data_IF_525828716351
#
_entry.id   IF_525828716351
#
_cell.length_a   1.000
_cell.length_b   1.000
_cell.length_c   1.000
_cell.angle_alpha   90.00
_cell.angle_beta   90.00
_cell.angle_gamma   90.00
#
_symmetry.space_group_name_H-M   'P 1'
#
loop_
_entity.id
_entity.type
_entity.pdbx_description
1 polymer ?
#
# COMPACT_ATOMS: atom_id res chain seq x y z
N UNK A 1 10.62 -10.05 -10.01
CA UNK A 1 10.06 -8.64 -8.79
C UNK A 1 8.85 -8.91 -9.49
N UNK A 2 7.44 -8.81 -8.26
CA UNK A 2 6.14 -9.25 -8.37
C UNK A 2 5.37 -7.56 -8.54
N UNK A 3 4.80 -7.61 -8.91
CA UNK A 3 4.00 -5.92 -9.10
C UNK A 3 4.23 -5.62 -7.17
N UNK A 4 3.70 -6.13 -6.76
CA UNK A 4 3.25 -5.64 -5.27
C UNK A 4 4.40 -5.51 -4.77
N UNK A 5 5.72 -6.16 -5.07
CA UNK A 5 7.10 -5.82 -3.99
C UNK A 5 8.10 -4.65 -4.74
N UNK A 6 7.50 -4.21 -6.17
CA UNK A 6 7.78 -2.50 -6.21
C UNK A 6 7.24 -1.94 -6.03
N UNK A 7 5.95 -1.79 -5.59
CA UNK A 7 5.05 -0.84 -5.31
C UNK A 7 5.62 -0.64 -3.69
N UNK A 8 5.88 -1.78 -2.82
CA UNK A 8 6.71 -1.60 -1.80
C UNK A 8 8.29 -0.88 -1.82
N UNK A 9 9.07 -0.76 -2.89
CA UNK A 9 10.08 -0.37 -3.03
C UNK A 9 9.21 1.52 -3.30
N UNK A 10 9.16 1.55 -4.55
CA UNK A 10 8.37 2.96 -4.80
C UNK A 10 7.93 3.65 -3.28
N UNK A 11 7.02 3.51 -2.57
CA UNK A 11 6.63 4.24 -1.66
C UNK A 11 8.01 4.12 -0.35
N UNK A 12 8.82 3.59 -0.08
CA UNK A 12 9.52 3.48 0.72
C UNK A 12 10.41 4.47 0.93
N UNK A 13 11.11 4.88 -1.05
CA UNK A 13 11.54 5.64 -1.72
C UNK A 13 10.85 7.05 -1.63
N UNK A 14 9.60 7.32 -1.65
CA UNK A 14 8.94 8.26 -2.00
C UNK A 14 8.22 8.82 -0.92
N UNK A 15 8.22 8.07 0.29
CA UNK A 15 7.55 8.85 1.85
C UNK A 15 8.72 8.27 2.37
N UNK A 16 9.56 9.63 3.24
CA UNK A 16 10.12 9.14 3.90
C UNK A 16 9.80 8.36 5.53
N UNK A 17 10.38 7.67 6.06
CA UNK A 17 10.02 6.74 6.97
C UNK A 17 8.51 5.55 6.77
N UNK A 18 8.25 5.64 6.03
CA UNK A 18 6.86 5.12 5.52
C UNK A 18 7.03 3.46 6.04
N UNK A 19 7.73 2.61 6.07
CA UNK A 19 8.41 1.57 6.42
C UNK A 19 7.30 0.90 5.88
N UNK A 20 6.48 0.47 4.55
CA UNK A 20 5.81 -0.15 3.66
C UNK A 20 6.08 -1.47 3.84
N UNK A 21 5.31 -2.45 3.92
CA UNK A 21 5.56 -3.99 4.13
C UNK A 21 4.70 -4.82 3.47
N UNK A 22 4.99 -5.61 2.60
CA UNK A 22 4.54 -6.53 1.68
C UNK A 22 3.84 -7.86 2.80
N UNK A 23 3.05 -8.03 3.29
CA UNK A 23 2.14 -9.06 3.94
C UNK A 23 2.00 -10.01 3.05
N UNK A 24 2.38 -11.50 3.22
CA UNK A 24 1.51 -12.53 2.40
C UNK A 24 1.29 -13.32 3.13
N UNK A 25 -0.09 -13.61 3.62
CA UNK A 25 -0.93 -14.67 4.10
C UNK A 25 -0.47 -16.25 3.85
N UNK A 26 -0.66 -16.69 4.54
CA UNK A 26 -1.28 -17.97 4.35
C UNK A 26 -2.54 -18.35 3.84
N UNK A 27 -3.37 -17.82 3.55
CA UNK A 27 -4.83 -17.68 3.14
C UNK A 27 -5.53 -16.24 2.42
N UNK A 28 -5.53 -16.09 1.25
CA UNK A 28 -6.15 -14.76 1.05
C UNK A 28 -5.23 -14.13 -0.11
N UNK A 29 -5.85 -12.69 -0.73
CA UNK A 29 -4.27 -11.88 -1.25
C UNK A 29 -3.89 -11.44 -0.73
N UNK A 30 -2.03 -11.27 -1.04
CA UNK A 30 -1.34 -10.21 -0.41
C UNK A 30 -1.72 -9.01 -0.21
N UNK A 31 -1.11 -8.15 0.79
CA UNK A 31 -1.82 -6.74 1.27
C UNK A 31 -0.53 -5.84 1.45
N UNK A 32 -0.53 -4.78 1.33
CA UNK A 32 0.32 -3.54 1.92
C UNK A 32 0.11 -3.01 2.91
N UNK A 33 1.33 -3.19 4.21
CA UNK A 33 0.66 -2.55 5.54
C UNK A 33 1.33 -1.36 5.51
N UNK A 34 1.06 -0.37 6.49
CA UNK A 34 1.25 1.27 5.91
C UNK A 34 0.86 1.78 7.54
N UNK A 35 1.76 2.54 8.02
CA UNK A 35 1.13 3.40 9.66
C UNK A 35 0.57 4.23 8.77
N UNK A 36 -0.75 4.68 9.90
CA UNK A 36 -1.62 5.80 9.38
C UNK A 36 -1.74 7.06 8.96
N UNK A 37 -0.23 7.50 9.39
CA UNK A 37 0.24 9.03 9.19
C UNK A 37 1.07 8.65 7.67
N UNK A 38 1.00 7.87 6.83
CA UNK A 38 1.61 7.63 5.75
C UNK A 38 0.00 7.78 4.20
N UNK A 39 -0.83 7.33 5.12
CA UNK A 39 -2.21 6.32 4.24
C UNK A 39 -2.16 7.48 3.10
N UNK A 40 -2.72 9.06 3.11
CA UNK A 40 -2.61 10.05 2.48
C UNK A 40 -1.75 10.07 1.25
N UNK A 41 -0.36 10.08 2.49
CA UNK A 41 0.76 10.17 0.83
C UNK A 41 0.89 9.03 0.20
N UNK A 42 1.21 7.90 0.51
CA UNK A 42 0.85 6.47 -0.07
C UNK A 42 -0.05 6.25 -1.22
N UNK A 43 -1.43 6.70 -0.78
CA UNK A 43 -2.64 6.45 -1.88
C UNK A 43 -2.72 7.46 -2.68
N UNK A 44 -1.54 8.83 -2.34
CA UNK A 44 -1.57 9.64 -3.79
C UNK A 44 -0.50 9.39 -4.58
N UNK A 45 0.61 8.60 -4.31
CA UNK A 45 1.57 8.31 -4.82
C UNK A 45 0.64 6.79 -5.82
N UNK A 46 0.04 5.85 -5.52
CA UNK A 46 -0.29 5.00 -6.03
C UNK A 46 -1.87 5.22 -7.25
N UNK A 47 -2.19 6.42 -6.72
CA UNK A 47 -3.04 7.19 -7.77
C UNK A 47 -2.24 7.45 -8.80
N UNK A 48 -1.17 8.17 -8.32
CA UNK A 48 -0.74 9.73 -9.34
C UNK A 48 0.31 8.98 -10.08
N UNK A 49 1.17 7.80 -9.84
CA UNK A 49 2.16 7.32 -10.13
C UNK A 49 1.79 6.37 -11.49
N UNK A 50 2.44 6.47 -12.59
CA UNK A 50 1.98 5.86 -13.86
C UNK A 50 1.76 4.35 -13.72
N UNK A 51 2.96 3.77 -12.96
CA UNK A 51 3.27 2.53 -13.13
C UNK A 51 2.29 2.08 -11.96
N UNK A 52 1.78 2.72 -11.52
CA UNK A 52 0.72 2.01 -10.14
C UNK A 52 -0.84 2.40 -10.55
N UNK A 53 -1.78 3.28 -11.16
CA UNK A 53 -2.38 3.31 -11.94
C UNK A 53 -4.02 3.08 -10.87
N UNK A 54 -3.84 3.12 -9.83
CA UNK A 54 -5.15 2.58 -8.71
C UNK A 54 -6.00 4.06 -8.49
N UNK A 55 -6.56 4.37 -9.87
CA UNK A 55 -7.89 5.43 -9.77
C UNK A 55 -8.93 5.45 -9.16
N UNK A 56 -9.26 3.81 -9.02
CA UNK A 56 -10.68 3.48 -8.02
C UNK A 56 -10.09 3.09 -6.73
N UNK A 57 -10.79 3.62 -5.82
CA UNK A 57 -11.09 2.81 -4.91
C UNK A 57 -12.52 2.15 -4.77
N UNK A 58 -11.87 1.14 -4.59
CA UNK A 58 -12.54 -0.35 -4.35
C UNK A 58 -13.70 -0.69 -3.01
N UNK A 59 -13.33 -0.57 -2.17
CA UNK A 59 -13.84 -0.69 -0.63
C UNK A 59 -13.33 0.19 -0.13
N UNK A 60 -14.01 0.49 1.22
CA UNK A 60 -13.22 0.99 2.77
C UNK A 60 -13.75 0.40 3.72
N UNK A 61 -12.93 -0.73 4.59
CA UNK A 61 -13.18 -1.73 5.79
C UNK A 61 -12.56 -1.15 7.00
N UNK A 62 -13.59 -1.11 8.16
CA UNK A 62 -12.53 -1.43 9.54
C UNK A 62 -13.15 -2.71 9.82
N UNK A 63 -11.83 -2.92 10.64
CA UNK A 63 -12.29 -4.23 11.52
C UNK A 63 -11.64 -3.98 12.94
N UNK A 64 -12.76 -3.96 14.43
CA UNK A 64 -12.23 -4.13 15.62
C UNK A 64 -11.80 -5.41 15.93
N UNK A 65 -10.67 -5.08 16.63
CA UNK A 65 -10.00 -6.34 17.21
C UNK A 65 -9.95 -6.75 18.35
N UNK A 66 -10.83 -7.24 19.13
CA UNK A 66 -11.07 -7.47 20.51
C UNK A 66 -10.52 -8.73 20.87
#
# INVERSE_FOLDING_TARGET
MTATAAIVELLNRSVPSCEAKLVAPAAGDPWIELRPEHIVACGTILRDEPACGFKVLSDLTIVDWF
#
